data_IF_706680308940
#
_entry.id   IF_706680308940
#
_cell.length_a   1.000
_cell.length_b   1.000
_cell.length_c   1.000
_cell.angle_alpha   90.00
_cell.angle_beta   90.00
_cell.angle_gamma   90.00
#
_symmetry.space_group_name_H-M   'P 1'
#
loop_
_entity.id
_entity.type
_entity.pdbx_description
1 polymer ?
#
# COMPACT_ATOMS: atom_id res chain seq x y z
N UNK A 1 -3.19 32.49 0.67
CA UNK A 1 -3.01 31.58 0.20
C UNK A 1 -4.82 30.39 0.39
N UNK A 2 -4.47 29.50 -0.91
CA UNK A 2 -5.62 29.30 -0.95
C UNK A 2 -6.10 27.88 0.16
N UNK A 3 -7.24 27.58 0.73
CA UNK A 3 -7.48 26.37 1.73
C UNK A 3 -6.74 25.31 0.82
N UNK A 4 -5.62 24.11 1.35
CA UNK A 4 -5.79 22.69 0.24
C UNK A 4 -7.01 22.18 0.92
N UNK A 5 -8.09 21.84 -0.27
CA UNK A 5 -9.34 20.58 -0.04
C UNK A 5 -9.46 19.47 0.43
N UNK A 6 -10.02 18.51 0.72
CA UNK A 6 -9.48 17.34 1.23
C UNK A 6 -9.24 16.83 -0.29
N UNK A 7 -8.47 15.42 0.05
CA UNK A 7 -8.62 14.78 -1.26
C UNK A 7 -10.25 14.26 -2.15
N UNK A 8 -10.36 14.40 -2.74
CA UNK A 8 -11.86 14.00 -3.50
C UNK A 8 -11.76 12.71 -2.98
N UNK A 9 -13.16 12.27 -2.78
CA UNK A 9 -13.58 10.64 -2.63
C UNK A 9 -13.45 10.05 -4.45
N UNK A 10 -12.45 9.27 -4.45
CA UNK A 10 -12.58 8.79 -5.43
C UNK A 10 -13.43 7.43 -5.31
N UNK A 11 -14.29 7.80 -6.56
CA UNK A 11 -15.42 6.46 -6.91
C UNK A 11 -14.42 5.43 -6.73
N UNK A 12 -14.69 4.45 -6.49
CA UNK A 12 -14.25 2.82 -6.12
C UNK A 12 -14.96 2.18 -7.60
N UNK A 13 -13.70 2.29 -8.26
CA UNK A 13 -13.95 1.30 -9.58
C UNK A 13 -14.53 -0.20 -8.86
N UNK A 14 -15.13 -0.87 -9.59
CA UNK A 14 -14.75 -2.31 -9.69
C UNK A 14 -14.16 -3.30 -10.06
N UNK A 15 -13.60 -3.86 -9.15
CA UNK A 15 -12.70 -5.00 -9.50
C UNK A 15 -12.33 -5.83 -10.96
N UNK A 16 -11.38 -5.40 -11.44
CA UNK A 16 -11.23 -6.06 -12.66
C UNK A 16 -9.48 -6.41 -13.04
N UNK A 17 -9.28 -7.35 -13.69
CA UNK A 17 -8.02 -7.39 -14.58
C UNK A 17 -7.84 -7.04 -16.25
N UNK A 18 -6.78 -6.33 -16.64
CA UNK A 18 -6.72 -5.69 -18.06
C UNK A 18 -5.20 -6.12 -18.25
N UNK A 19 -5.10 -7.13 -19.72
CA UNK A 19 -3.93 -7.44 -20.00
C UNK A 19 -4.33 -6.21 -21.62
N UNK A 20 -3.25 -5.35 -21.92
CA UNK A 20 -3.11 -4.57 -22.67
C UNK A 20 -1.89 -4.71 -23.30
N UNK A 21 -1.59 -4.42 -24.86
CA UNK A 21 -0.38 -5.00 -25.56
C UNK A 21 0.99 -4.53 -25.02
N UNK A 22 1.14 -4.09 -24.04
CA UNK A 22 2.28 -3.67 -23.25
C UNK A 22 2.22 -3.61 -21.21
N UNK A 23 0.95 -3.80 -20.74
CA UNK A 23 0.79 -3.90 -19.82
C UNK A 23 -0.24 -4.90 -19.02
N UNK A 24 -0.07 -5.53 -18.13
CA UNK A 24 -1.19 -6.05 -17.14
C UNK A 24 -1.33 -4.66 -15.98
N UNK A 25 -2.84 -4.37 -15.84
CA UNK A 25 -3.30 -3.47 -15.03
C UNK A 25 -4.53 -3.86 -13.89
N UNK A 26 -4.11 -4.01 -12.88
CA UNK A 26 -5.35 -4.29 -12.11
C UNK A 26 -6.03 -2.71 -11.74
N UNK A 27 -7.73 -2.84 -12.22
CA UNK A 27 -8.24 -1.70 -12.18
C UNK A 27 -9.08 -1.94 -10.64
N UNK A 28 -9.21 -1.10 -9.72
CA UNK A 28 -9.69 -1.33 -8.10
C UNK A 28 -9.51 -1.86 -7.55
N UNK A 29 -9.81 -2.55 -6.54
CA UNK A 29 -9.22 -3.08 -5.30
C UNK A 29 -9.99 -4.98 -5.45
N UNK A 30 -9.04 -5.39 -5.10
CA UNK A 30 -9.62 -7.18 -5.30
C UNK A 30 -10.34 -7.30 -4.25
N UNK A 31 -11.60 -8.07 -4.16
CA UNK A 31 -12.09 -8.20 -2.86
C UNK A 31 -11.50 -9.59 -1.90
N UNK A 32 -12.32 -9.33 -0.65
CA UNK A 32 -11.18 -10.59 0.38
C UNK A 32 -11.94 -11.80 -0.16
N UNK A 33 -10.54 -12.71 -0.28
CA UNK A 33 -11.30 -14.37 -0.36
C UNK A 33 -12.00 -15.14 0.44
N UNK A 34 -12.01 -16.26 1.03
CA UNK A 34 -12.90 -16.65 2.10
C UNK A 34 -11.74 -17.08 3.31
N UNK A 35 -10.67 -17.56 2.77
CA UNK A 35 -9.65 -17.40 4.03
C UNK A 35 -9.32 -16.53 5.04
N UNK A 36 -9.57 -15.42 4.19
CA UNK A 36 -9.37 -13.43 4.65
C UNK A 36 -10.41 -13.32 5.47
N UNK A 37 -11.44 -13.57 5.29
CA UNK A 37 -13.33 -13.32 5.35
C UNK A 37 -13.26 -14.09 6.81
N UNK A 38 -12.42 -15.36 6.88
CA UNK A 38 -12.73 -16.11 8.09
C UNK A 38 -11.64 -15.72 9.84
N UNK A 39 -10.64 -14.34 9.40
CA UNK A 39 -10.10 -13.92 10.46
C UNK A 39 -11.34 -13.07 11.28
N UNK A 40 -11.21 -13.29 12.25
CA UNK A 40 -12.29 -12.79 13.29
C UNK A 40 -11.93 -11.24 13.57
N UNK A 41 -12.69 -10.67 13.77
CA UNK A 41 -13.02 -9.00 13.86
C UNK A 41 -13.86 -8.26 14.45
N UNK A 42 -13.75 -7.42 15.15
CA UNK A 42 -15.09 -7.17 16.02
C UNK A 42 -15.99 -5.90 15.27
N UNK A 43 -17.35 -6.64 14.78
CA UNK A 43 -17.70 -5.63 13.96
C UNK A 43 -19.08 -4.89 14.50
N UNK A 44 -19.13 -5.19 16.01
CA UNK A 44 -19.92 -4.85 16.70
C UNK A 44 -18.84 -3.57 17.65
N UNK A 45 -20.05 -2.05 17.28
CA UNK A 45 -19.34 -1.11 18.46
C UNK A 45 -19.94 -1.28 19.55
N UNK A 46 -21.07 -2.31 20.19
CA UNK A 46 -21.53 -2.11 21.18
C UNK A 46 -20.71 -3.31 22.16
N UNK A 47 -19.39 -4.28 21.16
CA UNK A 47 -18.74 -4.88 22.24
C UNK A 47 -16.80 -4.28 22.03
N UNK A 48 -17.02 -3.15 21.66
CA UNK A 48 -15.60 -2.43 21.82
C UNK A 48 -15.44 -1.88 20.52
N UNK A 49 -13.84 -1.02 20.41
CA UNK A 49 -13.89 -0.77 18.53
C UNK A 49 -14.07 -1.63 17.43
N UNK A 50 -14.69 -0.92 16.60
CA UNK A 50 -15.27 -1.86 15.23
C UNK A 50 -13.36 -1.75 14.83
N UNK A 51 -13.21 -3.05 14.35
CA UNK A 51 -12.54 -3.38 13.58
C UNK A 51 -12.28 -3.82 11.75
N UNK A 52 -11.35 -3.64 11.08
CA UNK A 52 -11.17 -4.29 10.10
C UNK A 52 -9.75 -5.21 10.00
N UNK A 53 -9.82 -6.03 8.92
CA UNK A 53 -8.31 -7.12 8.02
C UNK A 53 -7.68 -5.76 7.45
N UNK A 54 -6.43 -5.26 8.23
CA UNK A 54 -5.36 -4.67 7.66
C UNK A 54 -4.28 -5.07 7.11
N UNK A 55 -3.79 -4.69 6.10
CA UNK A 55 -2.42 -5.50 5.38
C UNK A 55 -1.60 -5.02 6.12
N UNK A 56 -0.55 -5.63 6.75
CA UNK A 56 0.67 -5.52 6.89
C UNK A 56 1.54 -4.60 6.01
N UNK A 57 2.05 -5.32 4.30
CA UNK A 57 2.23 -4.91 3.29
C UNK A 57 1.12 -3.87 2.22
N UNK A 58 1.31 -3.21 2.67
CA UNK A 58 -0.18 -1.88 1.86
C UNK A 58 -0.31 -2.42 0.41
N UNK A 59 -1.27 -2.90 0.53
CA UNK A 59 -2.03 -3.44 -0.99
C UNK A 59 -1.94 -2.73 -2.12
N UNK A 60 -2.09 -1.08 -1.96
CA UNK A 60 -2.26 -0.13 -3.52
C UNK A 60 -1.18 0.36 -3.02
N UNK A 61 0.20 0.26 -1.98
CA UNK A 61 1.51 0.71 -2.57
C UNK A 61 2.56 -0.29 -2.34
N UNK A 62 2.33 -1.63 -2.25
CA UNK A 62 3.23 -2.56 -2.31
C UNK A 62 2.43 -3.90 -3.18
N UNK A 63 2.01 -4.44 -2.90
CA UNK A 63 1.24 -6.20 -3.31
C UNK A 63 0.35 -5.44 -4.58
N UNK A 64 -0.39 -4.96 -4.84
CA UNK A 64 -0.42 -4.14 -6.56
C UNK A 64 0.47 -3.72 -7.55
N UNK A 65 1.13 -2.83 -6.86
CA UNK A 65 2.74 -3.19 -7.71
C UNK A 65 3.36 -4.14 -8.06
N UNK A 66 3.63 -4.94 -7.04
CA UNK A 66 4.65 -5.92 -7.37
C UNK A 66 3.96 -7.15 -8.23
N UNK A 67 2.43 -7.03 -7.70
CA UNK A 67 1.76 -7.74 -8.91
C UNK A 67 1.76 -7.67 -10.25
N UNK A 68 1.14 -6.56 -10.12
CA UNK A 68 1.24 -5.15 -11.92
C UNK A 68 2.71 -5.94 -13.02
N UNK A 69 3.48 -5.39 -11.74
CA UNK A 69 5.39 -5.81 -12.58
C UNK A 69 5.21 -6.82 -12.25
N UNK A 70 4.74 -8.44 -11.92
CA UNK A 70 5.49 -9.33 -12.20
C UNK A 70 4.85 -10.26 -13.17
N UNK A 71 3.32 -10.38 -13.09
CA UNK A 71 2.43 -10.58 -13.96
C UNK A 71 2.78 -9.72 -15.43
N UNK A 72 2.93 -8.44 -15.47
CA UNK A 72 3.58 -7.49 -16.52
C UNK A 72 4.86 -8.11 -17.18
N UNK A 73 5.61 -8.40 -16.34
CA UNK A 73 7.25 -9.08 -16.49
C UNK A 73 7.07 -10.65 -17.56
N UNK A 74 6.35 -11.57 -16.99
CA UNK A 74 5.70 -13.29 -17.35
C UNK A 74 4.87 -12.68 -18.76
N UNK A 75 4.11 -11.73 -18.71
CA UNK A 75 3.18 -11.33 -20.45
C UNK A 75 4.20 -11.03 -21.30
N UNK A 76 5.22 -10.39 -20.82
CA UNK A 76 6.52 -9.90 -22.28
C UNK A 76 7.13 -11.22 -22.23
N UNK A 77 7.75 -11.87 -21.04
CA UNK A 77 8.58 -12.77 -21.42
C UNK A 77 7.99 -13.91 -22.30
N UNK A 78 6.83 -14.21 -22.06
CA UNK A 78 5.65 -15.43 -22.65
C UNK A 78 5.41 -14.90 -24.13
N UNK A 79 5.83 -13.59 -24.62
CA UNK A 79 5.75 -13.78 -26.23
C UNK A 79 3.77 -12.81 -26.18
N UNK A 80 3.40 -12.13 -24.93
CA UNK A 80 2.29 -11.23 -24.77
C UNK A 80 1.18 -12.37 -24.59
N UNK A 81 1.17 -13.31 -24.37
CA UNK A 81 0.30 -14.95 -24.32
C UNK A 81 -0.38 -14.67 -22.71
N UNK A 82 -1.49 -14.07 -22.75
CA UNK A 82 -2.38 -14.26 -21.54
C UNK A 82 -2.51 -16.12 -21.01
N UNK A 83 -2.80 -16.71 -21.91
CA UNK A 83 -2.93 -18.22 -21.93
C UNK A 83 -1.33 -19.07 -21.07
N UNK A 84 -0.21 -18.61 -21.51
CA UNK A 84 1.17 -18.39 -21.65
C UNK A 84 1.18 -18.02 -19.75
N UNK A 85 1.31 -17.32 -19.48
CA UNK A 85 0.77 -16.48 -17.95
C UNK A 85 -0.23 -16.84 -17.06
N UNK A 86 -1.48 -17.48 -17.56
CA UNK A 86 -2.38 -18.14 -16.92
C UNK A 86 -1.88 -19.75 -16.32
N UNK A 87 -0.90 -20.51 -17.44
CA UNK A 87 -0.38 -21.29 -17.05
C UNK A 87 0.48 -21.66 -16.18
N UNK A 88 1.60 -21.04 -15.75
CA UNK A 88 2.08 -20.57 -15.06
C UNK A 88 2.14 -20.62 -14.03
N UNK A 89 1.19 -19.39 -13.58
CA UNK A 89 0.14 -19.13 -12.31
C UNK A 89 -0.55 -20.45 -11.98
N UNK A 90 -1.77 -20.96 -12.50
CA UNK A 90 -2.05 -22.05 -12.16
C UNK A 90 -1.12 -23.62 -11.42
N UNK A 91 0.15 -23.68 -12.39
CA UNK A 91 0.66 -24.42 -11.63
C UNK A 91 1.62 -23.84 -10.20
N UNK A 92 2.10 -22.69 -10.19
CA UNK A 92 2.46 -22.13 -9.20
C UNK A 92 0.91 -21.91 -7.94
N UNK A 93 -0.29 -21.56 -8.31
CA UNK A 93 -1.11 -21.85 -7.45
C UNK A 93 -1.31 -23.00 -6.97
N UNK A 94 -1.07 -23.97 -7.81
CA UNK A 94 -1.42 -25.43 -7.43
C UNK A 94 -0.64 -26.24 -6.61
N UNK A 95 0.68 -25.91 -6.88
CA UNK A 95 1.82 -26.36 -6.10
C UNK A 95 1.89 -26.02 -4.59
N UNK A 96 1.48 -24.49 -4.16
CA UNK A 96 0.81 -23.91 -2.52
C UNK A 96 -0.58 -24.53 -2.27
N UNK A 97 -0.78 -25.62 -3.23
CA UNK A 97 -1.89 -26.38 -2.28
C UNK A 97 -3.16 -25.17 -2.72
N UNK A 98 -3.63 -24.47 -3.17
CA UNK A 98 -4.85 -24.04 -4.13
C UNK A 98 -5.17 -24.53 -5.11
N UNK A 99 -6.83 -25.23 -4.79
CA UNK A 99 -7.66 -26.55 -5.39
C UNK A 99 -8.43 -25.21 -6.06
N UNK A 100 -9.61 -26.37 -6.77
CA UNK A 100 -10.23 -25.67 -7.37
C UNK A 100 -10.34 -24.11 -8.31
N UNK A 101 -9.23 -24.45 -8.97
CA UNK A 101 -8.68 -23.10 -9.85
C UNK A 101 -9.42 -22.66 -11.15
N UNK A 102 -10.28 -21.50 -11.46
CA UNK A 102 -11.23 -21.18 -12.58
C UNK A 102 -10.42 -21.98 -13.98
N UNK A 103 -10.75 -22.23 -14.92
CA UNK A 103 -10.61 -22.88 -15.99
C UNK A 103 -10.51 -21.73 -17.15
N UNK A 104 -11.12 -20.55 -17.07
CA UNK A 104 -10.84 -19.46 -17.77
C UNK A 104 -10.05 -18.58 -17.29
N UNK A 105 -8.49 -18.59 -18.58
CA UNK A 105 -7.59 -17.38 -17.70
C UNK A 105 -7.44 -16.88 -17.36
N UNK A 106 -8.46 -15.76 -17.71
CA UNK A 106 -8.65 -14.03 -16.94
C UNK A 106 -9.30 -14.49 -15.28
N UNK A 107 -10.56 -15.36 -15.15
CA UNK A 107 -10.86 -15.95 -14.10
C UNK A 107 -9.52 -16.08 -12.91
N UNK A 108 -8.79 -17.00 -13.77
CA UNK A 108 -7.78 -17.37 -12.94
C UNK A 108 -6.79 -16.71 -12.27
N UNK A 109 -6.86 -15.70 -13.47
CA UNK A 109 -5.12 -14.50 -12.86
C UNK A 109 -6.50 -13.40 -11.85
N UNK A 110 -7.55 -13.27 -12.27
CA UNK A 110 -8.53 -12.56 -11.29
C UNK A 110 -8.02 -13.46 -9.75
N UNK A 111 -8.47 -14.80 -9.69
CA UNK A 111 -8.48 -15.92 -8.39
C UNK A 111 -6.72 -15.41 -7.59
N UNK A 112 -5.89 -15.38 -8.64
CA UNK A 112 -4.52 -15.36 -8.35
C UNK A 112 -4.66 -14.32 -7.27
N UNK A 113 -5.11 -12.66 -7.80
CA UNK A 113 -4.83 -11.48 -7.80
C UNK A 113 -5.35 -11.33 -6.31
N UNK A 114 -6.67 -11.90 -5.89
CA UNK A 114 -7.32 -12.37 -4.62
C UNK A 114 -6.57 -13.27 -3.68
N UNK A 115 -6.07 -14.06 -4.34
CA UNK A 115 -5.14 -15.06 -3.19
C UNK A 115 -4.14 -13.91 -2.59
N UNK A 116 -3.18 -13.23 -3.52
CA UNK A 116 -2.45 -12.55 -2.94
C UNK A 116 -3.02 -11.66 -2.11
N UNK A 117 -4.20 -11.02 -2.39
CA UNK A 117 -4.87 -9.56 -1.54
C UNK A 117 -5.54 -10.45 0.10
N UNK A 118 -5.36 -11.68 -0.08
CA UNK A 118 -5.95 -12.18 1.30
C UNK A 118 -5.05 -13.14 1.90
N UNK A 119 -3.67 -13.28 1.66
CA UNK A 119 -2.70 -13.89 2.50
C UNK A 119 -3.05 -13.65 3.95
N UNK A 120 -3.43 -14.60 4.77
CA UNK A 120 -3.41 -14.52 6.35
C UNK A 120 -2.77 -13.74 7.13
N UNK A 121 -1.53 -14.59 6.62
CA UNK A 121 -0.11 -13.45 7.27
C UNK A 121 0.11 -12.40 7.05
N UNK A 122 -0.67 -11.67 6.01
CA UNK A 122 -0.30 -9.99 5.56
C UNK A 122 -1.74 -9.44 6.42
N UNK A 123 -2.88 -10.01 7.20
CA UNK A 123 -3.83 -9.73 7.58
C UNK A 123 -4.15 -9.44 8.68
N UNK A 124 -3.87 -8.70 9.27
CA UNK A 124 -4.64 -8.32 11.11
C UNK A 124 -5.66 -7.58 11.44
N UNK A 125 -6.22 -8.42 12.45
CA UNK A 125 -7.15 -7.27 12.76
C UNK A 125 -7.10 -6.20 13.55
N UNK A 126 -7.26 -4.97 13.11
CA UNK A 126 -6.65 -3.64 13.77
C UNK A 126 -8.29 -2.65 13.76
N UNK A 127 -8.32 -1.64 14.50
CA UNK A 127 -9.25 -0.70 14.53
C UNK A 127 -9.38 0.01 12.91
N UNK A 128 -10.76 -0.05 12.21
CA UNK A 128 -11.61 0.16 11.36
C UNK A 128 -11.14 2.00 11.24
N UNK A 129 -11.34 2.87 11.85
CA UNK A 129 -11.01 3.84 12.37
C UNK A 129 -9.53 4.17 11.76
N UNK A 130 -8.73 4.09 12.70
CA UNK A 130 -7.27 4.03 12.61
C UNK A 130 -6.69 3.29 11.07
N UNK A 131 -6.94 2.81 10.49
CA UNK A 131 -6.72 2.20 9.48
C UNK A 131 -7.66 3.13 8.18
N UNK A 132 -8.79 3.62 8.56
CA UNK A 132 -9.13 4.45 6.96
C UNK A 132 -8.42 6.00 7.82
N UNK A 133 -8.34 6.35 8.84
CA UNK A 133 -7.63 7.13 9.19
C UNK A 133 -5.80 7.53 8.40
N UNK A 134 -5.25 6.35 8.03
CA UNK A 134 -3.42 5.98 8.04
C UNK A 134 -3.39 5.88 6.21
N UNK A 135 -4.97 5.43 5.94
CA UNK A 135 -4.98 5.60 4.44
C UNK A 135 -5.47 7.38 3.96
N UNK A 136 -5.90 8.14 4.54
CA UNK A 136 -5.83 9.33 4.52
C UNK A 136 -4.64 10.30 4.70
N UNK A 137 -3.92 10.03 5.39
CA UNK A 137 -2.96 10.32 5.96
C UNK A 137 -1.84 10.23 4.37
N UNK A 138 -1.85 8.75 4.01
CA UNK A 138 -0.99 8.62 3.11
C UNK A 138 -1.42 9.39 2.14
N UNK A 139 -2.45 9.59 1.34
CA UNK A 139 -2.63 10.58 0.82
C UNK A 139 -2.37 11.86 0.73
N UNK A 140 -2.43 12.42 1.72
CA UNK A 140 -1.99 13.86 2.03
C UNK A 140 0.09 13.77 1.92
N UNK A 141 0.23 12.55 2.68
CA UNK A 141 1.85 12.39 2.51
C UNK A 141 1.87 12.26 1.03
N UNK A 142 1.63 11.48 0.24
CA UNK A 142 1.54 11.50 -1.36
C UNK A 142 1.34 12.99 -1.96
N UNK A 143 0.86 13.61 -1.64
CA UNK A 143 0.70 15.33 -1.99
C UNK A 143 1.53 15.89 -1.60
N UNK A 144 1.71 15.78 -0.12
CA UNK A 144 3.42 16.64 -0.04
C UNK A 144 4.70 16.54 -0.69
N UNK A 145 4.76 15.50 -0.72
CA UNK A 145 6.10 14.62 -1.96
C UNK A 145 6.16 15.27 -2.90
N UNK A 146 4.96 15.04 -4.20
CA UNK A 146 4.38 15.90 -4.86
C UNK A 146 4.59 17.29 -4.67
N UNK A 147 4.17 17.84 -4.14
CA UNK A 147 4.42 19.42 -3.85
C UNK A 147 6.12 19.59 -4.20
N UNK A 148 6.23 19.25 -3.24
CA UNK A 148 7.71 19.07 -2.87
C UNK A 148 8.88 18.99 -4.36
N UNK A 149 8.44 18.14 -5.03
CA UNK A 149 8.75 17.75 -6.28
C UNK A 149 8.36 18.72 -7.64
N UNK A 150 7.68 19.66 -7.12
CA UNK A 150 7.12 20.89 -8.42
C UNK A 150 8.42 21.78 -8.54
N UNK A 151 9.09 22.20 -9.59
CA UNK A 151 9.63 23.26 -10.35
C UNK A 151 9.77 24.46 -9.46
N UNK A 152 8.25 24.50 -9.17
CA UNK A 152 7.58 26.09 -8.67
C UNK A 152 8.59 25.87 -7.02
N UNK A 153 8.41 24.51 -6.38
CA UNK A 153 8.65 24.98 -5.42
C UNK A 153 10.42 24.36 -5.35
N UNK A 154 11.39 24.31 -6.46
CA UNK A 154 12.68 23.83 -6.42
C UNK A 154 13.26 25.67 -6.52
N UNK A 155 12.27 26.60 -7.25
CA UNK A 155 12.96 27.85 -6.89
C UNK A 155 12.54 28.74 -5.86
N UNK A 156 11.48 28.57 -5.27
CA UNK A 156 11.83 29.14 -3.93
C UNK A 156 12.92 28.40 -2.58
N UNK A 157 13.42 27.10 -3.20
CA UNK A 157 14.29 26.22 -2.42
C UNK A 157 15.78 26.54 -2.99
N UNK A 158 16.08 27.37 -3.88
CA UNK A 158 17.46 28.15 -3.72
C UNK A 158 18.09 28.36 -3.04
N UNK A 159 17.71 28.76 -2.05
CA UNK A 159 18.65 28.84 -0.93
C UNK A 159 19.36 27.75 0.06
N UNK A 160 19.67 28.74 1.06
CA UNK A 160 20.73 27.17 1.96
C UNK A 160 19.76 26.32 2.64
N UNK A 161 20.68 25.37 3.20
CA UNK A 161 19.41 24.06 3.77
C UNK A 161 18.33 24.28 4.64
N UNK A 162 19.16 25.36 5.74
CA UNK A 162 17.85 26.13 6.79
C UNK A 162 16.71 26.70 5.88
N UNK A 163 16.78 27.55 5.13
CA UNK A 163 15.92 28.26 4.31
C UNK A 163 14.89 27.36 3.60
N UNK A 164 15.45 26.29 2.91
CA UNK A 164 14.49 25.32 2.67
C UNK A 164 13.69 24.32 3.13
N UNK A 165 14.50 24.37 4.89
CA UNK A 165 13.53 23.97 5.84
C UNK A 165 12.34 24.14 6.80
N UNK A 166 13.25 25.76 6.53
CA UNK A 166 11.89 26.34 7.01
C UNK A 166 10.39 26.70 5.63
N UNK A 167 10.79 26.76 4.24
CA UNK A 167 9.60 26.59 3.52
C UNK A 167 8.98 25.15 3.83
N UNK A 168 10.04 23.73 3.78
CA UNK A 168 9.35 22.53 3.90
C UNK A 168 8.16 22.57 5.31
N UNK A 169 9.02 22.87 6.39
CA UNK A 169 8.07 22.74 7.92
C UNK A 169 6.94 23.64 7.59
N UNK A 170 7.00 25.05 7.01
CA UNK A 170 5.58 25.89 6.39
C UNK A 170 4.69 24.84 5.46
N UNK A 171 5.32 24.61 4.25
CA UNK A 171 4.13 23.86 3.96
C UNK A 171 3.75 22.30 4.61
N UNK A 172 4.29 21.43 5.45
CA UNK A 172 3.59 20.70 6.09
C UNK A 172 2.84 21.10 7.06
N UNK A 173 2.68 22.15 7.46
CA UNK A 173 1.67 22.95 8.59
C UNK A 173 0.68 22.93 7.67
N UNK A 174 0.33 23.12 6.59
CA UNK A 174 -0.69 23.20 5.37
C UNK A 174 -1.35 22.53 4.78
N UNK A 175 -0.87 21.46 4.89
CA UNK A 175 -0.92 20.08 4.30
C UNK A 175 -1.53 19.03 5.43
N UNK A 176 -1.21 18.84 6.68
CA UNK A 176 -0.84 18.60 7.69
C UNK A 176 -2.00 18.89 8.69
N UNK A 177 -3.24 19.61 8.11
CA UNK A 177 -3.95 20.61 8.72
C UNK A 177 -5.29 19.40 9.81
N UNK A 178 -5.02 20.20 11.25
CA UNK A 178 -6.02 19.21 12.22
C UNK A 178 -7.35 19.85 11.68
N UNK A 179 -8.30 18.66 11.73
CA UNK A 179 -10.33 19.39 11.48
C UNK A 179 -10.66 19.43 13.27
N UNK A 180 -11.06 20.33 13.32
CA UNK A 180 -11.54 20.69 14.64
C UNK A 180 -12.89 19.72 14.76
N UNK A 181 -13.39 19.35 13.75
CA UNK A 181 -15.05 18.85 13.32
C UNK A 181 -14.87 17.19 12.86
N UNK A 182 -15.35 16.02 13.43
CA UNK A 182 -15.77 14.53 12.70
C UNK A 182 -15.93 13.67 13.98
N UNK A 183 -15.95 12.65 13.54
CA UNK A 183 -15.98 11.13 14.08
C UNK A 183 -14.54 10.88 14.30
N UNK A 184 -14.48 9.32 14.75
CA UNK A 184 -13.26 8.34 15.04
C UNK A 184 -12.34 8.61 14.33
N UNK A 185 -11.99 8.58 13.14
CA UNK A 185 -11.91 8.68 12.20
C UNK A 185 -11.13 9.98 12.06
N UNK A 186 -11.51 10.84 12.33
CA UNK A 186 -11.03 12.69 11.93
C UNK A 186 -9.90 12.50 12.92
N UNK A 187 -10.60 12.04 14.42
CA UNK A 187 -9.69 12.52 15.81
C UNK A 187 -8.33 11.62 15.59
N UNK A 188 -8.26 10.15 14.79
CA UNK A 188 -7.15 9.38 14.65
C UNK A 188 -6.12 9.90 13.83
N UNK A 189 -6.75 10.54 12.55
CA UNK A 189 -6.00 11.26 11.45
C UNK A 189 -5.43 12.36 12.13
N UNK A 190 -6.18 13.46 12.48
CA UNK A 190 -5.27 14.43 13.70
C UNK A 190 -4.01 13.68 14.37
N UNK A 191 -4.26 13.17 14.93
CA UNK A 191 -3.72 12.61 16.04
C UNK A 191 -2.50 11.81 15.41
N UNK A 192 -2.66 11.20 14.20
CA UNK A 192 -1.11 11.03 13.42
C UNK A 192 -0.55 12.70 12.55
N UNK A 193 -1.38 13.08 12.10
CA UNK A 193 -0.65 14.62 11.18
C UNK A 193 -0.03 15.31 12.31
N UNK A 194 -0.48 15.24 14.02
CA UNK A 194 0.25 15.84 14.99
C UNK A 194 1.47 15.20 14.74
N UNK A 195 1.90 14.00 15.40
CA UNK A 195 3.05 12.98 14.91
C UNK A 195 4.12 13.07 14.28
N UNK A 196 3.13 13.29 12.68
CA UNK A 196 3.87 13.96 11.71
C UNK A 196 4.95 14.97 11.70
N UNK A 197 3.66 15.90 12.06
CA UNK A 197 4.10 17.56 12.16
C UNK A 197 5.55 17.68 13.22
N UNK A 198 5.52 16.76 14.30
CA UNK A 198 6.41 16.91 15.05
C UNK A 198 7.70 16.49 14.54
N UNK A 199 7.98 15.33 13.67
CA UNK A 199 8.90 14.69 12.89
C UNK A 199 9.57 15.32 11.82
N UNK A 200 9.03 15.86 11.26
CA UNK A 200 9.14 16.52 10.36
C UNK A 200 9.67 18.45 11.08
N UNK A 201 9.10 18.72 12.58
CA UNK A 201 9.83 19.54 12.88
C UNK A 201 11.28 19.47 13.53
N UNK A 202 11.50 18.23 13.91
CA UNK A 202 12.64 17.14 13.88
C UNK A 202 13.35 17.17 13.23
N UNK A 203 13.25 17.22 11.57
CA UNK A 203 14.47 17.11 10.90
C UNK A 203 15.40 18.26 10.62
N UNK A 204 16.37 18.24 10.18
CA UNK A 204 17.27 19.56 9.99
C UNK A 204 18.09 19.87 8.67
N UNK A 205 17.28 18.40 7.86
CA UNK A 205 18.19 18.68 6.06
C UNK A 205 16.48 17.96 5.61
N UNK A 206 17.04 18.45 3.90
CA UNK A 206 16.09 17.98 3.11
C UNK A 206 15.74 16.44 2.82
N UNK A 207 17.36 15.95 3.03
CA UNK A 207 17.73 14.42 2.88
C UNK A 207 16.61 13.84 3.95
N UNK A 208 17.14 14.51 5.52
CA UNK A 208 15.72 13.60 6.89
C UNK A 208 15.13 13.46 6.32
N UNK A 209 14.35 14.92 5.61
CA UNK A 209 12.66 14.80 5.62
C UNK A 209 12.10 13.97 4.45
N UNK A 210 12.86 14.10 3.35
CA UNK A 210 12.61 12.94 2.20
C UNK A 210 12.59 11.39 2.49
N UNK A 211 13.76 10.89 3.26
CA UNK A 211 13.60 9.66 4.33
C UNK A 211 12.35 9.77 4.90
N UNK A 212 11.90 9.99 5.84
CA UNK A 212 10.61 10.44 6.78
C UNK A 212 9.55 10.31 5.71
N UNK A 213 9.22 11.17 4.89
CA UNK A 213 8.52 11.04 4.19
C UNK A 213 8.10 9.75 2.82
N UNK A 214 8.99 9.32 2.66
CA UNK A 214 9.01 8.41 1.84
C UNK A 214 8.60 6.89 3.06
N UNK A 215 9.46 6.68 4.62
CA UNK A 215 8.97 5.92 6.00
C UNK A 215 7.63 6.36 6.13
N UNK A 216 7.03 7.49 6.13
CA UNK A 216 5.39 7.62 6.50
C UNK A 216 4.38 6.85 4.94
N UNK A 217 5.01 7.66 4.34
CA UNK A 217 4.41 6.58 2.78
C UNK A 217 4.32 5.06 2.74
N UNK A 218 4.77 4.91 3.23
CA UNK A 218 5.52 3.18 2.74
C UNK A 218 5.30 2.36 4.00
N UNK A 219 5.24 3.05 5.37
CA UNK A 219 5.81 2.34 6.51
C UNK A 219 4.89 3.13 7.63
N UNK A 220 3.57 3.16 7.71
CA UNK A 220 2.89 3.37 8.86
C UNK A 220 2.11 2.24 9.22
N UNK A 221 2.83 1.31 9.59
CA UNK A 221 2.58 0.67 10.76
C UNK A 221 3.38 0.82 12.16
N UNK A 222 3.11 1.85 12.41
CA UNK A 222 3.58 2.04 14.20
C UNK A 222 2.83 1.07 14.77
N UNK A 223 3.27 -0.71 14.38
CA UNK A 223 2.46 -1.78 14.90
C UNK A 223 3.62 -1.50 16.64
N UNK A 224 3.34 -1.28 17.42
CA UNK A 224 3.34 -1.36 18.79
C UNK A 224 2.93 -3.00 19.88
N UNK A 225 2.45 -4.07 18.52
CA UNK A 225 1.39 -4.90 19.08
C UNK A 225 2.21 -6.62 19.19
N UNK A 226 1.40 -7.55 19.86
CA UNK A 226 2.01 -8.77 20.30
C UNK A 226 2.55 -9.50 19.05
N UNK A 227 3.61 -10.52 19.98
CA UNK A 227 4.58 -11.23 19.38
C UNK A 227 4.15 -11.90 18.01
N UNK A 228 2.67 -12.31 17.97
CA UNK A 228 2.27 -13.02 16.58
C UNK A 228 2.72 -11.66 15.50
N UNK A 229 2.09 -10.52 15.59
CA UNK A 229 2.17 -9.55 14.78
C UNK A 229 3.63 -8.71 14.40
N UNK A 230 4.59 -9.17 15.09
CA UNK A 230 5.98 -8.72 15.26
C UNK A 230 6.80 -10.40 14.36
N UNK A 231 6.25 -11.16 14.41
CA UNK A 231 6.52 -12.42 13.42
C UNK A 231 6.43 -12.51 11.93
N UNK A 232 4.96 -11.83 12.08
CA UNK A 232 4.35 -11.20 10.36
C UNK A 232 4.97 -10.14 9.97
N UNK A 233 5.51 -9.28 10.69
CA UNK A 233 6.20 -7.99 10.42
C UNK A 233 7.77 -8.27 9.78
N UNK A 234 8.25 -9.57 10.30
CA UNK A 234 9.40 -9.67 10.27
C UNK A 234 9.19 -10.37 8.99
N UNK A 235 8.63 -11.70 8.82
CA UNK A 235 8.04 -12.15 7.23
C UNK A 235 7.60 -11.34 6.11
N UNK A 236 6.88 -10.37 6.37
CA UNK A 236 6.41 -9.36 5.79
C UNK A 236 7.86 -7.95 4.63
N UNK A 237 9.14 -8.03 6.06
CA UNK A 237 10.34 -7.38 5.56
C UNK A 237 11.04 -8.40 4.97
N UNK A 238 11.31 -9.44 5.43
CA UNK A 238 11.87 -10.13 4.68
C UNK A 238 11.47 -10.33 3.00
N UNK A 239 10.09 -11.09 3.12
CA UNK A 239 9.11 -10.84 1.54
C UNK A 239 9.62 -9.49 0.54
N UNK A 240 9.32 -8.51 1.65
CA UNK A 240 9.97 -7.06 0.63
C UNK A 240 11.28 -6.83 0.16
N UNK A 241 11.98 -7.32 0.75
CA UNK A 241 13.68 -7.40 0.60
C UNK A 241 14.11 -8.35 -0.49
N UNK A 242 13.59 -9.97 -0.17
CA UNK A 242 13.47 -10.77 -1.58
C UNK A 242 12.84 -10.37 -2.73
N UNK A 243 11.71 -9.59 -3.30
CA UNK A 243 11.24 -8.77 -4.19
C UNK A 243 12.08 -8.03 -4.87
N UNK A 244 12.73 -7.36 -4.14
CA UNK A 244 13.60 -6.22 -4.47
C UNK A 244 14.60 -7.11 -5.00
N UNK A 245 15.69 -8.04 -4.35
CA UNK A 245 16.12 -8.55 -4.78
C UNK A 245 16.38 -9.36 -6.37
N UNK A 246 15.18 -9.86 -6.61
CA UNK A 246 14.49 -10.14 -8.04
C UNK A 246 14.02 -9.24 -8.89
N UNK A 247 14.30 -7.76 -8.71
CA UNK A 247 13.40 -6.93 -9.14
C UNK A 247 13.45 -6.61 -11.20
N UNK A 248 15.21 -7.34 -11.18
CA UNK A 248 15.07 -6.92 -12.60
C UNK A 248 15.17 -8.78 -13.17
N UNK A 249 14.86 -9.50 -12.51
CA UNK A 249 15.08 -11.01 -13.07
C UNK A 249 14.44 -11.57 -13.32
N UNK A 250 14.08 -12.61 -14.08
CA UNK A 250 13.39 -13.03 -15.56
C UNK A 250 11.48 -13.10 -14.74
N UNK A 251 10.18 -13.52 -15.22
CA UNK A 251 9.30 -13.74 -14.53
C UNK A 251 8.61 -14.58 -13.56
N UNK A 252 9.42 -15.48 -13.69
CA UNK A 252 8.74 -16.84 -13.12
C UNK A 252 9.53 -16.58 -11.89
N UNK A 253 10.61 -16.01 -11.88
CA UNK A 253 11.73 -16.09 -11.01
C UNK A 253 10.93 -14.89 -9.63
N UNK A 254 10.41 -14.12 -10.16
CA UNK A 254 9.52 -13.25 -9.05
C UNK A 254 8.26 -13.51 -9.33
N UNK A 255 7.66 -14.40 -9.94
CA UNK A 255 6.75 -14.75 -9.51
C UNK A 255 6.87 -15.58 -8.11
N UNK A 256 7.86 -16.38 -7.77
CA UNK A 256 8.33 -17.73 -6.92
C UNK A 256 8.47 -16.94 -5.92
N UNK A 257 8.86 -15.77 -6.00
CA UNK A 257 9.25 -15.15 -4.52
C UNK A 257 7.52 -14.20 -4.37
N UNK A 258 6.82 -13.88 -5.26
CA UNK A 258 5.37 -13.30 -5.09
C UNK A 258 4.50 -14.18 -4.14
N UNK A 259 4.74 -15.80 -4.83
CA UNK A 259 4.09 -16.21 -4.26
C UNK A 259 4.44 -16.64 -2.83
N UNK A 260 5.68 -16.71 -2.23
CA UNK A 260 5.75 -16.72 -0.77
C UNK A 260 4.67 -16.17 0.41
N UNK A 261 3.76 -15.19 0.22
CA UNK A 261 2.87 -14.38 0.51
C UNK A 261 1.69 -15.25 0.79
N UNK A 262 1.52 -16.49 0.24
CA UNK A 262 0.04 -17.11 0.15
C UNK A 262 -0.06 -18.58 0.82
#
# INVERSE_FOLDING_TARGET
MARIGKPKKAQKKKFQIKFDNNRFEIVGRSPFGSRATKIAVNQNKAKGHVEDRRHILHYDEVLKPAIERVVGKLFIDHGRSVSAVARIVRRRMEASGIKRLPKNDNKLIERFVTEINSAPDNLVPDRADTNKAIEVVRGYVRKYIKQLSTEAFSDDCRGDNRSRMDAYKKMAGNIFIQDSSGGDITAERNRIHGEIAKMVDGCEAPAQLWCLLHEIMHSVTFDFSPKIVRDNTVKALEWQREMLLVEDGPGEQQLDVLMKII
#
